data_IF_107218942640
#
_entry.id   IF_107218942640
#
_cell.length_a   1.000
_cell.length_b   1.000
_cell.length_c   1.000
_cell.angle_alpha   90.00
_cell.angle_beta   90.00
_cell.angle_gamma   90.00
#
_symmetry.space_group_name_H-M   'P 1'
#
loop_
_entity.id
_entity.type
_entity.pdbx_description
1 polymer ?
#
# COMPACT_ATOMS: atom_id res chain seq x y z
N UNK A 1 -8.69 3.97 12.36
CA UNK A 1 -8.59 2.96 12.02
C UNK A 1 -7.55 2.72 10.75
N UNK A 2 -6.73 1.65 10.71
CA UNK A 2 -5.55 1.85 9.33
C UNK A 2 -6.84 0.75 8.62
N UNK A 3 -6.86 1.79 6.95
CA UNK A 3 -7.85 1.21 6.12
C UNK A 3 -7.17 -0.26 5.39
N UNK A 4 -7.61 -0.65 5.80
CA UNK A 4 -6.81 -2.71 4.60
C UNK A 4 -7.81 -2.32 3.16
N UNK A 5 -6.82 -3.06 2.20
CA UNK A 5 -7.57 -3.65 1.19
C UNK A 5 -7.04 -4.47 0.77
N UNK A 6 -8.23 -5.30 0.28
CA UNK A 6 -8.24 -6.65 -0.53
C UNK A 6 -8.20 -6.69 -1.17
N UNK A 7 -7.02 -7.62 -1.90
CA UNK A 7 -7.56 -7.69 -3.72
C UNK A 7 -7.15 -9.57 -3.98
N UNK A 8 -8.07 -9.91 -5.16
CA UNK A 8 -7.85 -10.83 -5.49
C UNK A 8 -7.49 -10.96 -7.20
N UNK A 9 -6.54 -11.66 -7.03
CA UNK A 9 -5.99 -12.29 -8.39
C UNK A 9 -5.70 -13.54 -8.42
N UNK A 10 -5.36 -13.85 -9.84
CA UNK A 10 -5.50 -15.39 -10.78
C UNK A 10 -3.60 -15.04 -11.11
N UNK A 11 -3.61 -16.54 -10.50
CA UNK A 11 -2.09 -17.15 -11.01
C UNK A 11 -2.10 -18.36 -12.02
N UNK A 12 -1.81 -19.10 -13.15
CA UNK A 12 -2.10 -20.45 -13.79
C UNK A 12 -3.83 -21.05 -13.46
N UNK A 13 -4.78 -20.38 -13.20
CA UNK A 13 -5.97 -20.81 -12.93
C UNK A 13 -6.57 -20.48 -11.62
N UNK A 14 -5.57 -20.51 -10.57
CA UNK A 14 -5.66 -20.09 -9.47
C UNK A 14 -5.65 -18.91 -8.73
N UNK A 15 -7.07 -19.00 -8.13
CA UNK A 15 -6.90 -17.63 -7.07
C UNK A 15 -6.53 -17.58 -5.62
N UNK A 16 -5.57 -16.37 -5.68
CA UNK A 16 -5.23 -15.58 -4.35
C UNK A 16 -5.50 -14.65 -4.00
N UNK A 17 -5.70 -14.48 -2.65
CA UNK A 17 -5.92 -13.50 -1.93
C UNK A 17 -5.00 -12.91 -1.26
N UNK A 18 -5.02 -11.29 -1.55
CA UNK A 18 -3.86 -10.80 -0.30
C UNK A 18 -5.13 -9.78 0.13
N UNK A 19 -4.28 -9.47 1.54
CA UNK A 19 -4.59 -8.40 2.40
C UNK A 19 -3.37 -7.74 3.18
N UNK A 20 -3.62 -5.93 2.72
CA UNK A 20 -2.60 -5.17 2.99
C UNK A 20 -3.22 -3.97 3.93
N UNK A 21 -2.89 -3.78 4.83
CA UNK A 21 -2.77 -2.17 5.41
C UNK A 21 -2.29 -1.48 4.67
N UNK A 22 -3.13 0.03 4.42
CA UNK A 22 -2.53 0.86 3.54
C UNK A 22 -1.41 1.65 4.60
N UNK A 23 -0.56 1.54 3.86
CA UNK A 23 1.18 2.41 4.32
C UNK A 23 0.55 4.05 4.33
N UNK A 24 1.04 5.14 5.42
CA UNK A 24 0.86 6.28 5.22
C UNK A 24 2.18 6.52 5.36
N UNK A 25 2.50 7.54 4.39
CA UNK A 25 3.84 8.53 4.37
C UNK A 25 3.79 9.92 5.14
N UNK A 26 4.16 10.16 6.20
CA UNK A 26 4.35 11.47 6.43
C UNK A 26 5.34 12.39 5.71
N UNK A 27 5.24 13.39 5.44
CA UNK A 27 5.93 14.69 4.93
C UNK A 27 5.71 16.18 6.11
N UNK A 28 6.87 16.57 7.08
CA UNK A 28 6.68 17.62 7.91
C UNK A 28 6.83 19.07 6.61
N UNK A 29 5.96 19.72 7.19
CA UNK A 29 5.86 21.14 6.63
C UNK A 29 6.51 21.92 7.45
N UNK A 30 7.52 22.96 6.87
CA UNK A 30 8.43 23.30 7.31
C UNK A 30 8.52 24.84 6.71
N UNK A 31 8.88 25.81 7.55
CA UNK A 31 8.90 27.09 7.29
C UNK A 31 10.22 27.42 7.46
N UNK A 32 11.54 27.59 6.57
CA UNK A 32 12.66 27.69 6.66
C UNK A 32 12.97 26.41 7.30
N UNK A 33 14.07 26.14 8.58
CA UNK A 33 14.52 25.34 8.94
C UNK A 33 12.89 24.65 10.50
N UNK A 34 12.01 25.64 10.29
CA UNK A 34 11.52 25.86 11.87
C UNK A 34 10.18 24.58 10.99
N UNK A 35 9.68 23.27 11.35
CA UNK A 35 8.78 22.37 11.44
C UNK A 35 7.27 22.77 12.28
N UNK A 36 6.37 23.22 11.40
CA UNK A 36 5.08 23.89 11.80
C UNK A 36 4.22 23.15 11.75
N UNK A 37 4.22 21.91 11.23
CA UNK A 37 3.08 20.72 11.32
C UNK A 37 3.66 19.21 10.34
N UNK A 38 2.52 18.68 9.98
CA UNK A 38 2.42 17.24 8.88
C UNK A 38 1.50 17.00 8.13
N UNK A 39 2.13 16.62 7.23
CA UNK A 39 0.97 16.46 6.04
C UNK A 39 0.95 14.68 5.59
N UNK A 40 -0.19 14.06 6.62
CA UNK A 40 -0.17 12.44 6.02
C UNK A 40 -0.80 12.27 4.99
N UNK A 41 -0.36 11.09 3.97
CA UNK A 41 -1.74 10.41 2.96
C UNK A 41 -0.74 9.33 2.83
N UNK A 42 -1.66 8.35 2.46
CA UNK A 42 -1.65 7.24 1.82
C UNK A 42 -1.07 6.54 0.53
N UNK A 43 0.54 5.97 1.11
CA UNK A 43 0.91 5.67 -0.24
C UNK A 43 0.03 5.29 -1.69
N UNK A 44 -0.96 4.12 -1.86
CA UNK A 44 -1.61 4.04 -2.22
C UNK A 44 -2.73 4.73 -2.26
N UNK A 45 -3.44 5.59 -3.22
CA UNK A 45 -4.64 5.81 -3.56
C UNK A 45 -5.56 4.95 -4.39
N UNK A 46 -6.28 3.90 -3.66
CA UNK A 46 -7.42 3.34 -4.65
C UNK A 46 -8.68 3.31 -3.33
N UNK A 47 -9.98 2.82 -4.54
CA UNK A 47 -11.04 2.71 -3.88
C UNK A 47 -11.58 1.09 -4.31
N UNK A 48 -12.47 1.10 -3.81
CA UNK A 48 -13.57 -0.51 -3.86
C UNK A 48 -13.60 -0.61 -5.30
N UNK A 49 -13.25 -1.74 -6.43
CA UNK A 49 -13.36 -1.62 -7.36
C UNK A 49 -11.94 -1.08 -8.65
N UNK A 50 -11.19 -0.17 -8.38
CA UNK A 50 -10.22 0.34 -9.19
C UNK A 50 -9.04 -1.46 -9.18
N UNK A 51 -8.72 -1.20 -10.44
CA UNK A 51 -7.38 -2.25 -10.37
C UNK A 51 -5.95 -1.74 -9.74
N UNK A 52 -5.43 -2.57 -8.98
CA UNK A 52 -3.94 -2.71 -8.62
C UNK A 52 -3.31 -3.48 -9.30
N UNK A 53 -1.55 -3.25 -9.05
CA UNK A 53 -0.80 -4.29 -9.71
C UNK A 53 -0.28 -4.99 -8.94
N UNK A 54 -0.20 -6.26 -8.34
CA UNK A 54 0.17 -7.28 -7.53
C UNK A 54 1.86 -7.59 -7.90
N UNK A 55 2.38 -7.57 -7.27
CA UNK A 55 4.22 -8.18 -7.00
C UNK A 55 3.87 -9.46 -6.63
N UNK A 56 4.12 -10.47 -7.17
CA UNK A 56 4.15 -11.81 -6.41
C UNK A 56 5.40 -13.27 -6.73
N UNK A 57 5.48 -13.82 -6.18
CA UNK A 57 6.52 -14.80 -6.75
C UNK A 57 6.12 -15.90 -7.11
N UNK A 58 6.11 -16.22 -8.34
CA UNK A 58 5.48 -17.75 -8.85
C UNK A 58 5.42 -18.85 -7.95
N UNK A 59 6.68 -19.06 -7.18
CA UNK A 59 6.92 -20.33 -6.46
C UNK A 59 6.00 -20.13 -5.44
N UNK A 60 5.46 -18.89 -4.82
CA UNK A 60 4.97 -18.37 -3.39
C UNK A 60 3.32 -17.27 -3.72
N UNK A 61 2.56 -17.63 -5.00
CA UNK A 61 1.97 -16.47 -5.49
C UNK A 61 1.54 -15.65 -3.71
N UNK A 62 0.77 -16.38 -2.80
CA UNK A 62 -0.05 -15.77 -2.12
C UNK A 62 1.11 -14.70 -0.95
N UNK A 63 2.57 -14.97 -1.35
CA UNK A 63 2.77 -13.88 -0.43
C UNK A 63 3.34 -12.31 -1.41
N UNK A 64 2.17 -12.29 -2.51
CA UNK A 64 2.80 -10.97 -3.45
C UNK A 64 2.34 -9.90 -2.79
N UNK A 65 2.36 -8.61 -2.68
CA UNK A 65 2.05 -7.37 -2.56
C UNK A 65 1.78 -6.34 -3.40
N UNK A 66 0.77 -5.67 -2.72
CA UNK A 66 0.57 -4.26 -3.64
C UNK A 66 1.82 -3.34 -3.73
N UNK A 67 1.86 -3.28 -5.67
CA UNK A 67 2.63 -2.28 -5.88
C UNK A 67 2.48 -0.40 -5.52
N UNK A 68 3.59 0.07 -4.60
CA UNK A 68 3.17 1.20 -4.33
C UNK A 68 2.51 1.23 -2.87
N UNK A 69 1.82 0.22 -2.35
CA UNK A 69 1.84 0.22 -0.93
C UNK A 69 3.41 -0.52 -0.18
N UNK A 70 4.31 -0.01 -0.64
CA UNK A 70 5.85 -0.09 -0.17
C UNK A 70 6.71 0.22 0.94
N UNK A 71 7.57 -0.11 1.10
CA UNK A 71 8.02 0.25 2.29
C UNK A 71 7.95 0.90 4.15
N UNK A 72 8.40 1.09 4.67
CA UNK A 72 8.02 1.58 6.01
C UNK A 72 6.94 2.70 6.27
N UNK A 73 6.67 3.10 7.20
CA UNK A 73 6.24 4.10 7.82
C UNK A 73 7.07 4.69 8.50
N UNK A 74 7.75 6.33 7.86
CA UNK A 74 8.31 6.96 8.88
C UNK A 74 7.22 7.49 10.29
N UNK A 75 7.66 6.90 10.89
CA UNK A 75 7.22 6.96 12.77
C UNK A 75 8.38 8.48 12.84
#
# INVERSE_FOLDING_TARGET
MPTAVKVQYCVDGEVFTIEESLKMESKAIKIGFLPIGQRARFKLDCKAGDTVTVIYDERKPHKGHIKGNDGWQNV
#
